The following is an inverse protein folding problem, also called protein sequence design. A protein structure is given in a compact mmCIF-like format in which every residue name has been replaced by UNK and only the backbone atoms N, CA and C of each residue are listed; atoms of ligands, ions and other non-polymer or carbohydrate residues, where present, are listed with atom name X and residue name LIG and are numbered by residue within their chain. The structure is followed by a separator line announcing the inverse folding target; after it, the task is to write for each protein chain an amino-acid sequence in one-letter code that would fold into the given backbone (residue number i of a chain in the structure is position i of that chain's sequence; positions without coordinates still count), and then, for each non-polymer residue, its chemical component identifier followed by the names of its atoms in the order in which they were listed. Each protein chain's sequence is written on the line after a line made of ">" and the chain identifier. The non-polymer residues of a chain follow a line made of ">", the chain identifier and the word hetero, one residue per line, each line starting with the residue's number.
data_IF_510006906789
#
_entry.id   IF_510006906789
#
_cell.length_a   1.000
_cell.length_b   1.000
_cell.length_c   1.000
_cell.angle_alpha   90.00
_cell.angle_beta   90.00
_cell.angle_gamma   90.00
#
_symmetry.space_group_name_H-M   'P 1'
#
loop_
_entity.id
_entity.type
_entity.pdbx_description
1 polymer ?
#
# COMPACT_ATOMS: atom_id res chain seq x y z
N UNK A 1 -8.28 17.03 -0.97
CA UNK A 1 -9.32 15.68 -0.80
C UNK A 1 -8.85 14.80 -1.85
N UNK A 2 -8.52 13.42 -1.44
CA UNK A 2 -8.42 12.24 -2.13
C UNK A 2 -9.73 11.58 -2.52
N UNK A 3 -9.32 11.39 -3.79
CA UNK A 3 -10.94 11.26 -5.03
C UNK A 3 -10.45 9.61 -5.57
N UNK A 4 -11.60 9.29 -5.47
CA UNK A 4 -10.93 7.51 -6.17
C UNK A 4 -10.08 7.72 -7.57
N UNK A 5 -9.02 7.16 -7.71
CA UNK A 5 -8.22 7.10 -8.67
C UNK A 5 -7.22 7.75 -9.16
N UNK A 6 -7.42 8.83 -7.84
CA UNK A 6 -6.17 9.66 -7.22
C UNK A 6 -4.73 8.92 -7.33
N UNK A 7 -3.50 9.56 -7.64
CA UNK A 7 -2.42 9.02 -7.54
C UNK A 7 -1.67 9.51 -6.43
N UNK A 8 -1.26 8.62 -5.12
CA UNK A 8 -0.42 9.34 -3.97
C UNK A 8 0.96 8.70 -3.90
N UNK A 9 1.40 9.38 -2.91
CA UNK A 9 2.29 8.89 -2.12
C UNK A 9 2.34 8.79 -0.18
N UNK A 10 2.48 7.49 -0.27
CA UNK A 10 2.11 7.00 1.61
C UNK A 10 3.76 7.55 1.56
N UNK A 11 3.75 8.37 3.18
CA UNK A 11 4.71 9.20 3.72
C UNK A 11 4.86 8.58 5.09
N UNK A 12 5.84 8.63 5.78
CA UNK A 12 5.82 8.18 7.23
C UNK A 12 6.24 9.33 7.69
N UNK A 13 5.72 9.94 8.72
CA UNK A 13 5.63 11.39 9.04
C UNK A 13 6.96 11.43 9.87
N UNK A 14 7.68 11.16 10.86
CA UNK A 14 8.88 10.27 11.84
C UNK A 14 9.99 10.57 10.71
N UNK A 15 9.96 9.43 10.01
CA UNK A 15 10.93 9.35 8.98
C UNK A 15 11.65 9.73 7.59
N UNK A 16 9.93 10.32 7.28
CA UNK A 16 10.22 10.89 5.71
C UNK A 16 10.47 9.62 4.69
N UNK A 17 9.78 8.65 4.91
CA UNK A 17 10.47 7.34 4.06
C UNK A 17 9.01 7.00 3.10
N UNK A 18 8.69 7.06 1.86
CA UNK A 18 8.12 6.66 1.09
C UNK A 18 7.83 5.06 1.50
N UNK A 19 6.44 4.98 1.11
CA UNK A 19 6.20 3.52 0.65
C UNK A 19 6.48 3.20 -0.62
N UNK A 20 7.12 2.16 -0.86
CA UNK A 20 7.40 1.81 -2.52
C UNK A 20 7.49 0.51 -2.58
N UNK A 21 7.31 -0.07 -4.20
CA UNK A 21 7.82 -1.70 -4.65
C UNK A 21 8.66 -1.46 -5.49
N UNK A 22 9.37 -2.85 -5.91
CA UNK A 22 10.49 -3.01 -6.75
C UNK A 22 10.32 -4.28 -7.21
N UNK A 23 10.53 -4.51 -8.55
CA UNK A 23 10.24 -5.79 -9.42
C UNK A 23 11.49 -6.33 -8.50
N UNK A 24 11.14 -7.09 -7.16
CA UNK A 24 11.84 -7.49 -6.55
C UNK A 24 11.37 -8.83 -5.56
N UNK A 25 11.40 -10.02 -5.49
CA UNK A 25 10.35 -10.96 -4.65
C UNK A 25 10.55 -10.53 -3.35
N UNK A 26 9.48 -10.49 -2.50
CA UNK A 26 9.37 -10.27 -0.83
C UNK A 26 9.34 -11.54 -0.18
N UNK A 27 10.78 -11.07 0.52
CA UNK A 27 11.19 -12.18 1.57
C UNK A 27 10.58 -13.60 2.05
N UNK A 28 9.30 -13.22 2.56
CA UNK A 28 8.40 -14.03 3.31
C UNK A 28 7.63 -15.29 2.17
N UNK A 29 7.36 -14.22 0.90
CA UNK A 29 6.19 -14.78 -0.16
C UNK A 29 6.83 -14.59 -1.55
N UNK A 30 7.77 -15.17 -1.95
CA UNK A 30 8.69 -14.86 -2.81
C UNK A 30 7.60 -14.77 -4.02
N UNK A 31 6.34 -15.15 -4.25
CA UNK A 31 5.75 -14.72 -5.29
C UNK A 31 4.84 -14.00 -5.62
N UNK A 32 5.14 -13.05 -4.54
CA UNK A 32 4.72 -12.04 -4.89
C UNK A 32 6.01 -10.56 -4.64
N UNK A 33 5.90 -9.66 -4.67
CA UNK A 33 6.64 -8.45 -5.19
C UNK A 33 7.13 -7.85 -3.65
N UNK A 34 7.98 -6.96 -3.13
CA UNK A 34 8.35 -6.55 -1.86
C UNK A 34 7.98 -5.22 -2.17
N UNK A 35 7.88 -4.72 -0.78
CA UNK A 35 7.20 -3.48 -0.01
C UNK A 35 7.79 -2.92 0.70
N UNK A 36 8.38 -1.91 0.75
CA UNK A 36 9.37 -1.35 1.81
C UNK A 36 8.76 0.11 1.98
N UNK A 37 9.71 0.75 2.85
CA UNK A 37 9.74 2.13 3.03
C UNK A 37 10.92 2.49 2.81
N UNK A 38 11.14 3.75 1.49
CA UNK A 38 12.36 4.06 1.29
C UNK A 38 13.01 5.39 1.59
N UNK A 39 14.36 5.57 1.66
CA UNK A 39 15.02 6.74 2.53
C UNK A 39 14.52 8.17 2.08
N UNK A 40 14.69 8.22 1.22
CA UNK A 40 14.79 9.46 0.62
C UNK A 40 13.17 9.95 -0.42
N UNK A 41 12.51 10.68 0.11
CA UNK A 41 10.99 10.98 -0.27
C UNK A 41 11.21 11.84 -1.32
N UNK A 42 12.80 12.75 -1.47
CA UNK A 42 13.09 13.98 -2.56
C UNK A 42 13.27 13.05 -3.96
N UNK A 43 13.42 12.13 -3.84
CA UNK A 43 13.55 10.77 -5.07
C UNK A 43 11.87 10.82 -5.53
N UNK A 44 10.96 11.48 -4.98
CA UNK A 44 9.58 11.36 -4.76
C UNK A 44 8.90 11.08 -5.94
N UNK A 45 9.55 11.55 -7.28
CA UNK A 45 8.46 11.23 -8.39
C UNK A 45 9.30 9.93 -9.30
N UNK A 46 9.89 9.04 -8.69
CA UNK A 46 9.77 7.71 -8.92
C UNK A 46 8.30 7.29 -9.16
N UNK A 47 8.39 6.52 -10.12
CA UNK A 47 7.04 5.62 -9.98
C UNK A 47 6.75 4.54 -8.98
N UNK A 48 7.74 3.91 -8.84
CA UNK A 48 8.00 3.38 -7.73
C UNK A 48 7.05 3.67 -6.05
N UNK A 49 7.49 4.78 -5.84
CA UNK A 49 6.33 5.37 -4.82
C UNK A 49 5.09 5.72 -5.14
N UNK A 50 4.46 5.49 -5.89
CA UNK A 50 3.17 6.14 -6.59
C UNK A 50 2.14 4.84 -6.95
N UNK A 51 1.23 5.51 -5.74
CA UNK A 51 0.18 4.44 -5.68
C UNK A 51 -1.78 5.34 -6.22
N UNK A 52 -2.30 3.93 -6.79
CA UNK A 52 -3.45 4.85 -7.16
C UNK A 52 -4.39 4.42 -5.93
N UNK A 53 -5.56 4.97 -5.54
CA UNK A 53 -6.50 4.88 -4.49
C UNK A 53 -7.93 3.96 -5.17
N UNK A 54 -7.66 3.19 -5.11
CA UNK A 54 -9.14 2.36 -5.64
C UNK A 54 -10.20 1.89 -4.44
N UNK A 55 -11.60 3.21 -3.98
CA UNK A 55 -12.35 3.00 -3.18
C UNK A 55 -13.33 1.70 -3.76
N UNK A 56 -13.09 0.40 -3.04
CA UNK A 56 -14.05 -0.66 -3.09
C UNK A 56 -15.64 -0.37 -2.64
N UNK A 57 -15.98 0.68 -1.72
CA UNK A 57 -17.07 0.83 -0.97
C UNK A 57 -17.32 2.26 -1.35
N UNK A 58 -17.13 3.12 -2.52
CA UNK A 58 -17.41 4.38 -2.61
C UNK A 58 -19.13 4.29 -2.69
N UNK A 59 -19.66 5.58 -1.97
CA UNK A 59 -20.90 5.87 -2.42
C UNK A 59 -20.97 6.23 -3.98
N UNK A 60 -22.49 6.50 -5.06
CA UNK A 60 -22.29 6.41 -6.07
C UNK A 60 -22.61 8.28 -6.38
N UNK A 61 -23.15 9.17 -5.19
CA UNK A 61 -22.67 10.64 -5.07
C UNK A 61 -21.23 10.74 -4.64
N UNK A 62 -20.63 10.07 -4.09
CA UNK A 62 -19.25 10.84 -3.71
C UNK A 62 -18.11 9.89 -3.71
N UNK A 63 -16.89 10.28 -4.62
CA UNK A 63 -15.87 9.39 -4.71
C UNK A 63 -14.65 9.75 -3.78
N UNK A 64 -15.00 10.51 -2.88
CA UNK A 64 -13.86 10.78 -1.94
C UNK A 64 -13.63 9.51 -0.73
N UNK A 65 -12.45 9.42 -0.51
CA UNK A 65 -11.67 8.71 0.41
C UNK A 65 -11.91 9.50 1.89
N UNK A 66 -12.54 8.96 2.40
CA UNK A 66 -12.90 9.45 3.49
C UNK A 66 -12.21 8.39 4.60
N UNK A 67 -11.78 9.03 5.72
CA UNK A 67 -10.97 8.50 6.39
C UNK A 67 -11.41 7.21 7.54
N UNK A 68 -12.68 7.70 7.77
CA UNK A 68 -13.62 6.85 8.77
C UNK A 68 -14.70 5.88 7.51
N UNK A 69 -14.58 4.83 7.71
CA UNK A 69 -15.63 4.20 6.43
C UNK A 69 -15.11 4.13 5.02
N UNK A 70 -13.99 4.70 4.42
CA UNK A 70 -13.78 4.01 2.79
C UNK A 70 -12.95 2.85 3.39
N UNK A 71 -13.34 1.83 2.27
CA UNK A 71 -12.47 0.81 1.97
C UNK A 71 -11.57 0.97 0.92
N UNK A 72 -10.54 0.70 0.85
CA UNK A 72 -9.38 1.12 -0.32
C UNK A 72 -8.26 -0.18 -0.75
N UNK A 73 -8.28 -0.03 -1.91
CA UNK A 73 -7.24 -0.58 -2.45
C UNK A 73 -5.92 0.37 -2.81
N UNK A 74 -4.95 -0.07 -3.00
CA UNK A 74 -4.05 0.88 -3.20
C UNK A 74 -3.14 -0.01 -4.37
N UNK A 75 -3.09 0.62 -5.65
CA UNK A 75 -2.46 -0.11 -6.68
C UNK A 75 -0.89 0.79 -6.77
N UNK A 76 -0.30 -0.30 -6.75
CA UNK A 76 1.06 0.49 -7.27
C UNK A 76 1.28 0.65 -8.52
N UNK A 77 1.15 1.87 -9.12
CA UNK A 77 1.17 2.50 -10.36
C UNK A 77 2.07 1.78 -11.40
N UNK A 78 3.49 1.56 -11.27
CA UNK A 78 4.09 1.11 -12.10
C UNK A 78 4.33 -0.58 -12.00
N UNK A 79 3.30 -1.57 -11.18
CA UNK A 79 3.43 -2.49 -11.28
C UNK A 79 1.89 -3.43 -11.39
N UNK A 80 0.93 -2.23 -11.55
CA UNK A 80 -0.20 -2.20 -11.30
C UNK A 80 -0.46 -3.68 -10.09
N UNK A 81 -0.36 -3.82 -9.10
CA UNK A 81 -0.42 -4.81 -8.03
C UNK A 81 -0.66 -4.22 -7.20
N UNK A 82 -1.82 -4.86 -6.05
CA UNK A 82 -2.37 -4.23 -5.04
C UNK A 82 -1.96 -4.82 -3.41
N UNK A 83 -1.71 -3.47 -2.77
CA UNK A 83 -0.77 -3.65 -1.24
C UNK A 83 -1.60 -4.50 -0.56
N UNK A 84 -1.22 -5.81 -0.22
CA UNK A 84 -1.54 -6.66 0.16
C UNK A 84 -0.43 -6.98 2.17
N UNK A 85 -0.99 -7.48 2.85
CA UNK A 85 -0.89 -8.09 4.28
C UNK A 85 -0.54 -9.80 3.22
N UNK A 86 0.67 -10.09 3.47
CA UNK A 86 0.53 -11.86 3.01
C UNK A 86 0.17 -12.70 4.01
N UNK A 87 -0.09 -12.59 5.25
CA UNK A 87 -0.44 -12.76 6.30
C UNK A 87 1.01 -14.03 7.24
N UNK A 88 2.12 -13.46 6.28
CA UNK A 88 3.04 -14.38 6.96
C UNK A 88 3.91 -12.94 8.07
N UNK A 89 4.61 -13.31 8.82
CA UNK A 89 5.74 -12.82 9.67
C UNK A 89 7.07 -12.88 10.00
N UNK A 90 7.77 -11.52 9.90
CA UNK A 90 8.94 -12.06 9.80
C UNK A 90 9.53 -12.72 10.82
N UNK A 91 10.39 -13.66 10.73
CA UNK A 91 11.67 -14.15 11.42
C UNK A 91 12.10 -12.89 12.10
N UNK A 92 13.12 -14.37 13.27
CA UNK A 92 13.72 -12.75 14.22
C UNK A 92 14.85 -12.16 13.64
N UNK A 93 15.08 -11.67 12.52
CA UNK A 93 15.83 -10.77 11.98
C UNK A 93 14.83 -9.68 11.44
N UNK A 94 13.49 -9.98 11.09
CA UNK A 94 12.45 -9.14 11.13
C UNK A 94 11.87 -8.44 12.60
N UNK A 95 12.15 -9.00 13.52
CA UNK A 95 11.43 -8.44 14.63
C UNK A 95 9.88 -9.07 15.07
N UNK A 96 9.54 -10.01 13.91
CA UNK A 96 8.29 -10.42 14.15
C UNK A 96 7.02 -9.70 13.70
N UNK A 97 7.52 -8.75 12.84
CA UNK A 97 6.72 -8.00 12.23
C UNK A 97 6.00 -8.20 11.04
N UNK A 98 4.45 -8.11 10.76
CA UNK A 98 3.91 -8.40 9.72
C UNK A 98 4.46 -8.01 8.57
N UNK A 99 4.62 -9.29 7.39
CA UNK A 99 4.90 -8.47 5.90
C UNK A 99 3.69 -8.15 5.42
N UNK A 100 3.99 -7.23 4.81
CA UNK A 100 3.27 -6.73 3.39
C UNK A 100 3.88 -6.59 1.98
N UNK A 101 2.69 -7.32 1.20
CA UNK A 101 3.57 -7.01 -0.77
C UNK A 101 2.71 -6.52 -1.26
N UNK A 102 3.34 -6.43 -2.84
CA UNK A 102 2.30 -6.22 -4.01
C UNK A 102 1.77 -7.78 -4.77
N UNK A 103 0.30 -7.36 -4.81
CA UNK A 103 0.11 -8.76 -5.63
C UNK A 103 -0.61 -8.76 -6.23
N UNK A 104 -0.30 -9.41 -7.82
CA UNK A 104 -0.90 -9.48 -9.23
C UNK A 104 -2.80 -9.55 -8.77
N UNK A 105 -3.24 -10.52 -8.05
CA UNK A 105 -4.38 -10.70 -7.71
C UNK A 105 -5.08 -9.76 -6.62
N UNK A 106 -5.62 -8.49 -7.38
CA UNK A 106 -6.32 -7.55 -6.47
C UNK A 106 -7.42 -8.02 -6.20
N UNK A 107 -8.33 -8.76 -6.28
CA UNK A 107 -9.70 -9.48 -6.15
C UNK A 107 -9.53 -9.71 -5.12
N UNK A 108 -8.75 -10.11 -4.33
CA UNK A 108 -8.69 -10.58 -2.77
C UNK A 108 -9.18 -9.82 -1.27
N UNK A 109 -9.73 -10.00 -0.82
CA UNK A 109 -10.03 -9.68 0.41
C UNK A 109 -8.86 -8.68 1.07
N UNK A 110 -7.99 -9.31 1.48
CA UNK A 110 -7.04 -9.05 2.54
C UNK A 110 -5.63 -7.78 1.27
N UNK A 111 -6.51 -7.26 0.20
CA UNK A 111 -5.83 -6.09 -0.66
C UNK A 111 -7.04 -4.83 0.02
N UNK A 112 -7.60 -4.65 0.60
CA UNK A 112 -8.41 -3.68 1.22
C UNK A 112 -7.94 -3.38 2.21
N UNK A 113 -8.01 -2.19 2.82
CA UNK A 113 -7.16 -1.30 3.80
C UNK A 113 -8.47 -0.12 4.04
N UNK A 114 -8.37 0.05 5.39
CA UNK A 114 -9.21 0.90 5.94
C UNK A 114 -8.40 2.11 7.06
N UNK A 115 -8.99 3.22 7.41
CA UNK A 115 -7.86 3.97 8.21
C UNK A 115 -8.48 3.66 9.65
N UNK A 116 -7.81 3.24 10.39
CA UNK A 116 -8.11 3.34 11.94
C UNK A 116 -7.67 4.53 13.07
N UNK A 117 -8.90 5.08 13.87
CA UNK A 117 -8.43 5.92 14.45
C UNK A 117 -7.78 5.51 16.00
N UNK A 118 -6.17 5.80 16.83
CA UNK A 118 -6.14 5.22 17.73
C UNK A 118 -6.04 6.30 18.63
N UNK A 119 -6.56 6.22 19.72
CA UNK A 119 -6.97 7.49 20.52
C UNK A 119 -6.07 7.18 21.99
#
# INVERSE_FOLDING_TARGET
>A
MIKNGDVIQLVHGMTHRALNSHDVAAAMSPQNQEVTCYIDYNISMSAENLWRVDITNQDESDNVWHSIGSQVRLIHVNSEQALRYSGKVYADWGFHQNEVVCDKQIAQLDTIWNVEEHR
#
